data_IF_679258945584
#
_entry.id   IF_679258945584
#
_cell.length_a   1.000
_cell.length_b   1.000
_cell.length_c   1.000
_cell.angle_alpha   90.00
_cell.angle_beta   90.00
_cell.angle_gamma   90.00
#
_symmetry.space_group_name_H-M   'P 1'
#
loop_
_entity.id
_entity.type
_entity.pdbx_description
1 polymer ?
#
# COMPACT_ATOMS: atom_id res chain seq x y z
N UNK A 1 -0.50 18.22 1.45
CA UNK A 1 -0.34 18.34 2.76
C UNK A 1 0.00 16.18 2.73
N UNK A 2 1.09 15.79 3.28
CA UNK A 2 1.41 14.64 3.22
C UNK A 2 0.50 13.75 4.08
N UNK A 3 0.25 12.44 3.78
CA UNK A 3 -0.67 11.76 4.86
C UNK A 3 0.45 10.40 5.03
N UNK A 4 -0.39 9.78 6.20
CA UNK A 4 -0.14 8.22 6.28
C UNK A 4 -1.24 7.56 6.31
N UNK A 5 -1.05 6.46 5.70
CA UNK A 5 -1.86 5.56 4.93
C UNK A 5 -1.68 4.11 5.69
N UNK A 6 -2.48 3.60 6.77
CA UNK A 6 -2.24 2.57 7.28
C UNK A 6 -3.37 1.00 6.88
N UNK A 7 -2.77 -0.16 6.52
CA UNK A 7 -4.28 -1.01 6.38
C UNK A 7 -3.45 -2.18 6.90
N UNK A 8 -4.16 -3.51 7.09
CA UNK A 8 -3.95 -4.86 7.22
C UNK A 8 -4.54 -5.29 6.01
N UNK A 9 -3.28 -6.05 5.00
CA UNK A 9 -3.99 -6.62 3.96
C UNK A 9 -4.22 -8.09 4.02
N UNK A 10 -5.38 -9.00 3.79
CA UNK A 10 -5.17 -10.56 4.20
C UNK A 10 -4.11 -11.21 3.01
N UNK A 11 -2.99 -10.71 3.11
CA UNK A 11 -1.99 -11.33 2.04
C UNK A 11 -0.97 -11.93 2.81
N UNK A 12 -0.41 -13.61 2.29
CA UNK A 12 0.74 -13.53 2.81
C UNK A 12 1.91 -12.70 1.97
N UNK A 13 3.28 -13.13 2.60
CA UNK A 13 4.54 -12.49 2.02
C UNK A 13 4.59 -12.66 0.82
N UNK A 14 4.52 -13.80 0.13
CA UNK A 14 4.88 -14.29 -1.02
C UNK A 14 3.41 -13.78 -1.82
N UNK A 15 2.14 -13.45 -1.75
CA UNK A 15 1.33 -12.66 -2.18
C UNK A 15 1.49 -11.33 -2.21
N UNK A 16 1.94 -10.91 -1.52
CA UNK A 16 2.23 -9.59 -1.40
C UNK A 16 3.72 -9.36 -2.01
N UNK A 17 4.74 -10.16 -2.38
CA UNK A 17 5.34 -10.02 -3.54
C UNK A 17 4.69 -9.95 -4.45
N UNK A 18 4.07 -11.12 -5.02
CA UNK A 18 3.35 -11.21 -6.22
C UNK A 18 2.64 -9.83 -6.81
N UNK A 19 1.87 -9.22 -6.08
CA UNK A 19 1.29 -7.91 -5.85
C UNK A 19 2.41 -6.88 -6.77
N UNK A 20 3.24 -6.71 -5.73
CA UNK A 20 3.97 -5.66 -6.26
C UNK A 20 5.00 -5.65 -7.53
N UNK A 21 5.29 -7.11 -8.04
CA UNK A 21 6.04 -7.45 -8.87
C UNK A 21 4.65 -7.41 -9.91
N UNK A 22 3.18 -7.45 -9.74
CA UNK A 22 2.47 -7.24 -10.97
C UNK A 22 2.45 -5.82 -11.09
N UNK A 23 2.33 -5.15 -10.36
CA UNK A 23 2.31 -3.53 -10.21
C UNK A 23 4.18 -2.61 -10.82
N UNK A 24 4.98 -3.80 -11.05
CA UNK A 24 6.01 -2.77 -10.97
C UNK A 24 6.77 -2.12 -9.99
N UNK A 25 6.60 -2.46 -8.79
CA UNK A 25 6.43 -1.53 -7.71
C UNK A 25 8.02 -1.94 -7.26
N UNK A 26 9.34 -1.20 -6.87
CA UNK A 26 10.39 -1.54 -6.39
C UNK A 26 10.47 -0.82 -5.73
N UNK A 27 12.12 -0.50 -4.90
CA UNK A 27 12.55 0.53 -4.13
C UNK A 27 13.30 1.63 -5.45
N UNK A 28 13.48 1.18 -6.41
CA UNK A 28 13.68 2.29 -7.17
C UNK A 28 12.77 2.56 -8.57
N UNK A 29 11.44 1.89 -8.26
CA UNK A 29 10.13 2.13 -8.76
C UNK A 29 9.12 2.41 -8.39
N UNK A 30 9.01 4.02 -7.14
CA UNK A 30 7.79 4.16 -6.46
C UNK A 30 6.70 4.39 -7.66
N UNK A 31 5.11 4.42 -6.97
CA UNK A 31 4.51 4.55 -7.45
C UNK A 31 3.91 6.12 -7.34
N UNK A 32 3.68 7.22 -8.10
CA UNK A 32 3.47 8.71 -8.01
C UNK A 32 2.89 8.66 -6.67
N UNK A 33 3.98 9.86 -6.16
CA UNK A 33 3.34 10.29 -5.01
C UNK A 33 4.06 9.79 -3.66
N UNK A 34 4.23 8.49 -4.00
CA UNK A 34 4.70 7.63 -2.83
C UNK A 34 6.25 8.30 -2.23
N UNK A 35 6.36 8.14 -0.63
CA UNK A 35 7.35 8.71 -0.34
C UNK A 35 7.99 7.69 0.63
N UNK A 36 7.38 6.93 1.42
CA UNK A 36 8.13 5.81 1.95
C UNK A 36 7.06 4.76 1.85
N UNK A 37 7.21 3.39 2.21
CA UNK A 37 6.54 1.94 2.12
C UNK A 37 7.11 0.88 3.14
N UNK A 38 6.32 0.62 4.59
CA UNK A 38 6.88 -0.26 5.12
C UNK A 38 5.66 -1.47 4.77
N UNK A 39 6.19 -2.35 4.75
CA UNK A 39 5.28 -3.96 5.21
C UNK A 39 5.56 -4.76 6.16
N UNK A 40 4.52 -5.47 6.98
CA UNK A 40 5.20 -6.92 8.12
C UNK A 40 4.31 -7.19 8.33
N UNK A 41 4.78 -8.36 8.29
CA UNK A 41 3.72 -9.72 8.25
C UNK A 41 3.04 -9.73 9.87
N UNK A 42 2.11 -9.93 9.89
CA UNK A 42 0.85 -10.00 11.07
C UNK A 42 0.52 -11.73 11.16
N UNK A 43 -0.40 -11.81 12.13
CA UNK A 43 -0.81 -13.37 12.16
C UNK A 43 -1.79 -13.62 10.90
N UNK A 44 -2.78 -12.65 10.64
CA UNK A 44 -3.86 -11.91 9.81
C UNK A 44 -3.53 -11.59 8.59
N UNK A 45 -1.89 -11.05 8.27
CA UNK A 45 -1.60 -11.06 7.06
C UNK A 45 -0.22 -10.07 6.86
N UNK A 46 -0.74 -9.06 5.98
CA UNK A 46 0.46 -7.65 6.41
C UNK A 46 -0.17 -6.84 6.17
N UNK A 47 0.98 -6.14 7.68
CA UNK A 47 0.38 -4.54 7.98
C UNK A 47 1.32 -3.68 7.21
N UNK A 48 0.45 -2.50 6.12
CA UNK A 48 0.88 -1.65 5.49
C UNK A 48 0.91 -0.61 6.32
N UNK A 49 2.63 0.10 5.82
CA UNK A 49 2.07 1.76 6.39
C UNK A 49 2.77 2.44 5.36
N UNK A 50 2.36 3.41 5.12
CA UNK A 50 2.30 4.45 3.61
C UNK A 50 2.63 5.80 4.03
N UNK A 51 3.69 6.62 3.46
CA UNK A 51 3.50 7.87 3.62
C UNK A 51 3.23 8.50 2.28
N UNK A 52 2.09 9.14 1.58
CA UNK A 52 1.76 9.85 0.50
C UNK A 52 2.21 11.58 0.37
N UNK A 53 2.74 11.70 -0.95
CA UNK A 53 2.48 13.37 -0.94
C UNK A 53 1.04 13.98 -0.78
N UNK A 54 0.15 13.08 -1.17
CA UNK A 54 -1.35 13.41 -0.97
C UNK A 54 -2.10 12.13 -0.71
N UNK A 55 -3.96 12.25 -0.52
CA UNK A 55 -4.76 11.58 -0.21
C UNK A 55 -5.13 11.03 -1.31
N UNK A 56 -5.24 12.39 -2.71
CA UNK A 56 -5.33 12.04 -4.16
C UNK A 56 -4.77 11.00 -5.17
N UNK A 57 -3.38 11.21 -4.40
CA UNK A 57 -2.07 10.27 -4.91
C UNK A 57 -2.38 8.94 -4.62
N UNK A 58 -2.61 8.72 -3.14
CA UNK A 58 -3.00 7.15 -2.58
C UNK A 58 -4.30 6.58 -3.30
N UNK A 59 -5.33 7.27 -3.26
CA UNK A 59 -6.40 6.88 -3.66
C UNK A 59 -5.82 6.46 -5.52
N UNK A 60 -5.54 7.54 -6.01
CA UNK A 60 -5.27 7.41 -7.45
C UNK A 60 -4.72 5.78 -7.90
N UNK A 61 -3.38 5.29 -7.02
CA UNK A 61 -2.89 4.22 -6.84
C UNK A 61 -3.73 2.87 -6.13
N UNK A 62 -4.37 3.38 -5.73
CA UNK A 62 -5.29 2.01 -4.94
C UNK A 62 -6.32 1.66 -6.13
N UNK A 63 -6.72 2.55 -6.67
CA UNK A 63 -8.33 2.43 -7.93
C UNK A 63 -7.27 1.96 -9.44
N UNK A 64 -6.22 2.42 -9.32
CA UNK A 64 -5.72 2.55 -10.81
C UNK A 64 -4.27 1.32 -11.32
N UNK A 65 -3.87 0.97 -10.03
CA UNK A 65 -3.25 -0.11 -9.68
C UNK A 65 -2.98 -1.07 -9.36
N UNK A 66 -3.36 -0.52 -7.46
CA UNK A 66 -3.36 -1.36 -6.30
C UNK A 66 -4.50 -2.41 -6.62
N UNK A 67 -5.49 -2.19 -7.40
CA UNK A 67 -7.36 -2.99 -7.09
C UNK A 67 -7.13 -3.74 -8.52
N UNK A 68 -7.08 -3.52 -10.10
CA UNK A 68 -6.54 -4.53 -10.79
C UNK A 68 -5.48 -5.49 -10.17
N UNK A 69 -4.13 -5.17 -9.61
CA UNK A 69 -3.24 -6.14 -9.68
C UNK A 69 -4.49 -7.30 -8.47
N UNK A 70 -4.56 -6.76 -7.19
CA UNK A 70 -4.84 -7.71 -5.89
C UNK A 70 -6.07 -8.41 -6.96
N UNK A 71 -6.88 -8.07 -7.54
CA UNK A 71 -7.43 -8.94 -8.35
C UNK A 71 -6.87 -9.94 -8.89
N UNK A 72 -6.02 -9.81 -10.27
CA UNK A 72 -5.23 -10.70 -10.45
C UNK A 72 -4.52 -11.45 -10.01
N UNK A 73 -4.44 -10.87 -8.75
CA UNK A 73 -2.80 -11.98 -8.10
C UNK A 73 -4.01 -12.86 -7.50
N UNK A 74 -4.83 -12.26 -6.48
CA UNK A 74 -5.68 -12.83 -5.24
C UNK A 74 -7.16 -13.73 -5.91
N UNK A 75 -7.59 -12.81 -6.71
CA UNK A 75 -8.90 -13.18 -7.27
C UNK A 75 -9.87 -11.78 -6.70
N UNK A 76 -9.81 -10.96 -5.72
CA UNK A 76 -10.41 -10.18 -5.20
C UNK A 76 -9.49 -9.27 -5.30
N UNK A 77 -10.35 -7.76 -5.62
CA UNK A 77 -9.66 -6.66 -5.81
C UNK A 77 -9.47 -5.99 -4.49
N UNK A 78 -9.57 -6.74 -3.40
CA UNK A 78 -9.35 -5.67 -1.99
C UNK A 78 -10.47 -5.57 -1.18
N UNK A 79 -11.36 -6.39 -1.70
CA UNK A 79 -12.62 -5.90 -1.07
C UNK A 79 -12.38 -6.52 0.79
N UNK A 80 -12.91 -5.54 1.57
CA UNK A 80 -12.33 -6.09 2.81
C UNK A 80 -11.42 -5.43 3.91
N UNK A 81 -10.74 -4.71 2.67
CA UNK A 81 -9.55 -3.60 2.94
C UNK A 81 -9.73 -2.41 3.49
N UNK A 82 -9.54 -1.58 4.95
CA UNK A 82 -9.91 -0.96 4.79
C UNK A 82 -9.07 0.30 5.90
N UNK A 83 -8.25 0.83 4.60
CA UNK A 83 -7.23 1.52 4.65
C UNK A 83 -7.68 3.26 6.00
N UNK A 84 -7.25 3.33 6.87
CA UNK A 84 -7.06 4.58 7.65
C UNK A 84 -5.85 5.31 6.61
N UNK A 85 -6.49 6.65 6.57
CA UNK A 85 -5.67 8.18 6.27
C UNK A 85 -5.60 8.95 6.93
N UNK A 86 -4.41 9.59 7.30
CA UNK A 86 -4.79 10.38 8.43
C UNK A 86 -3.37 11.97 7.69
N UNK A 87 -3.79 13.27 8.28
CA UNK A 87 -2.75 13.85 7.88
C UNK A 87 -1.08 13.74 8.46
N UNK A 88 -0.21 13.52 7.73
CA UNK A 88 1.09 13.83 8.62
C UNK A 88 1.24 14.70 9.84
N UNK A 89 1.36 14.30 10.85
CA UNK A 89 1.22 15.57 11.76
C UNK A 89 3.16 14.99 12.38
N UNK A 90 3.70 14.22 12.58
CA UNK A 90 5.50 14.54 12.85
C UNK A 90 6.02 13.16 12.08
N UNK A 91 7.61 13.47 11.93
CA UNK A 91 8.41 12.30 11.70
C UNK A 91 9.48 12.40 12.13
N UNK A 92 10.22 11.45 12.44
CA UNK A 92 11.72 11.23 12.89
C UNK A 92 12.70 9.95 12.45
N UNK A 93 13.45 10.63 12.02
CA UNK A 93 14.42 9.47 11.31
C UNK A 93 15.80 9.42 11.79
N UNK A 94 16.36 8.18 11.82
CA UNK A 94 17.82 8.13 12.47
C UNK A 94 18.52 8.77 11.81
#
# INVERSE_FOLDING_TARGET
MPIVMTAEIPASADMYDAINTEMGVTSGNLPRGLISHYAAPTDNGMLIFDVWDSKEDFEEFAAGQLGPAMEKVTGGGGEGIKPTVSELYNEFHR
#
